data_IF_301843344866
#
_entry.id   IF_301843344866
#
_cell.length_a   1.000
_cell.length_b   1.000
_cell.length_c   1.000
_cell.angle_alpha   90.00
_cell.angle_beta   90.00
_cell.angle_gamma   90.00
#
_symmetry.space_group_name_H-M   'P 1'
#
loop_
_entity.id
_entity.type
_entity.pdbx_description
1 polymer ?
#
# COMPACT_ATOMS: atom_id res chain seq x y z
N UNK A 1 -10.00 -14.54 -3.78
CA UNK A 1 -9.85 -13.21 -4.46
C UNK A 1 -9.35 -12.62 -2.92
N UNK A 2 -9.08 -11.04 -3.32
CA UNK A 2 -8.52 -10.37 -2.32
C UNK A 2 -7.34 -10.31 -1.76
N UNK A 3 -5.84 -10.93 -2.44
CA UNK A 3 -4.58 -11.08 -1.41
C UNK A 3 -4.05 -9.61 -1.79
N UNK A 4 -4.55 -9.18 -2.61
CA UNK A 4 -3.53 -7.56 -3.02
C UNK A 4 -3.92 -6.45 -2.04
N UNK A 5 -5.59 -6.40 -1.53
CA UNK A 5 -5.67 -5.89 -0.33
C UNK A 5 -5.23 -6.24 0.88
N UNK A 6 -5.36 -7.11 1.38
CA UNK A 6 -4.83 -7.87 2.59
C UNK A 6 -3.37 -7.48 2.30
N UNK A 7 -2.58 -8.05 1.60
CA UNK A 7 -1.07 -7.52 1.80
C UNK A 7 -0.81 -5.99 1.86
N UNK A 8 -1.78 -5.41 1.17
CA UNK A 8 -1.52 -3.58 1.39
C UNK A 8 -1.50 -3.20 2.50
N UNK A 9 -3.05 -3.63 3.13
CA UNK A 9 -3.28 -3.07 4.23
C UNK A 9 -2.61 -3.84 5.64
N UNK A 10 -1.87 -5.12 5.43
CA UNK A 10 -1.18 -5.69 6.47
C UNK A 10 -0.40 -5.07 6.79
N UNK A 11 1.09 -4.37 5.17
CA UNK A 11 2.29 -3.59 5.09
C UNK A 11 1.85 -2.72 5.90
N UNK A 12 0.68 -1.91 5.09
CA UNK A 12 0.68 -0.39 5.88
C UNK A 12 0.34 -0.31 7.56
N UNK A 13 -0.43 -1.01 8.28
CA UNK A 13 -0.57 -0.87 9.12
C UNK A 13 0.74 -1.56 10.01
N UNK A 14 1.87 -1.96 9.44
CA UNK A 14 3.36 -2.36 10.10
C UNK A 14 4.30 -1.39 9.59
N UNK A 15 3.92 -0.67 9.00
CA UNK A 15 5.21 0.95 8.68
C UNK A 15 4.77 1.78 9.63
N UNK A 16 5.82 2.63 9.88
CA UNK A 16 5.98 3.90 10.32
C UNK A 16 6.35 4.46 9.36
N UNK A 17 5.91 5.40 9.00
CA UNK A 17 6.47 6.36 8.06
C UNK A 17 6.89 7.46 8.53
N UNK A 18 8.42 7.20 8.03
CA UNK A 18 9.63 8.45 8.06
C UNK A 18 9.82 9.49 6.93
N UNK A 19 9.73 10.84 6.55
CA UNK A 19 10.02 11.24 5.81
C UNK A 19 11.31 11.24 4.72
N UNK A 20 11.24 11.20 3.50
CA UNK A 20 12.24 11.36 2.82
C UNK A 20 12.54 10.00 3.00
N UNK A 21 11.53 8.71 3.18
CA UNK A 21 12.32 7.46 3.21
C UNK A 21 11.47 6.31 2.64
N UNK A 22 11.34 5.42 1.52
CA UNK A 22 10.89 4.24 1.44
C UNK A 22 11.06 3.64 2.41
N UNK A 23 9.79 2.96 2.69
CA UNK A 23 9.36 2.41 4.20
C UNK A 23 9.05 1.08 3.59
N UNK A 24 8.81 0.40 2.09
CA UNK A 24 8.48 -0.89 1.36
C UNK A 24 8.14 -0.49 0.25
N UNK A 25 8.71 -1.84 -0.64
CA UNK A 25 8.61 -2.12 -2.26
C UNK A 25 7.62 -3.32 -2.39
N UNK A 26 7.03 -2.95 -3.77
CA UNK A 26 6.63 -3.96 -4.43
C UNK A 26 6.67 -4.76 -5.33
N UNK A 27 7.12 -5.84 -5.83
CA UNK A 27 7.92 -6.01 -7.28
C UNK A 27 6.34 -7.06 -7.66
N UNK A 28 6.15 -6.24 -9.14
CA UNK A 28 5.30 -6.71 -9.86
C UNK A 28 5.71 -7.73 -11.45
N UNK A 29 5.10 -8.65 -11.58
CA UNK A 29 5.60 -9.79 -12.97
C UNK A 29 5.13 -8.53 -14.47
N UNK A 30 4.11 -7.57 -14.08
CA UNK A 30 3.90 -6.58 -15.36
C UNK A 30 3.54 -5.29 -15.08
N UNK A 31 3.45 -4.31 -15.67
CA UNK A 31 3.38 -2.74 -15.50
C UNK A 31 2.04 -2.25 -15.74
N UNK A 32 0.84 -3.13 -16.09
CA UNK A 32 -0.54 -3.16 -15.42
C UNK A 32 -0.65 -3.87 -14.15
N UNK A 33 -0.14 -4.51 -13.95
CA UNK A 33 -0.56 -5.10 -12.51
C UNK A 33 0.12 -4.21 -11.36
N UNK A 34 1.46 -3.55 -11.70
CA UNK A 34 2.18 -2.26 -11.15
C UNK A 34 0.95 -1.18 -10.80
N UNK A 35 0.36 -0.66 -11.45
CA UNK A 35 -0.46 0.42 -12.07
C UNK A 35 -1.85 0.08 -11.19
N UNK A 36 -2.56 -1.26 -11.15
CA UNK A 36 -3.24 -1.61 -10.18
C UNK A 36 -2.96 -1.66 -9.17
N UNK A 37 -1.81 -2.27 -8.66
CA UNK A 37 -1.23 -2.61 -7.04
C UNK A 37 -0.96 -0.84 -6.34
N UNK A 38 -0.35 -0.52 -7.16
CA UNK A 38 -0.42 1.19 -6.77
C UNK A 38 -1.56 2.46 -6.66
N UNK A 39 -2.81 1.89 -7.41
CA UNK A 39 -4.43 2.24 -7.20
C UNK A 39 -4.63 1.93 -5.67
N UNK A 40 -4.78 0.42 -5.57
CA UNK A 40 -4.94 0.51 -3.95
C UNK A 40 -4.35 0.44 -2.92
N UNK A 41 -3.00 1.14 -2.89
CA UNK A 41 -1.85 1.32 -2.89
C UNK A 41 -2.45 2.93 -1.82
N UNK A 42 -2.76 3.65 -3.16
CA UNK A 42 -3.37 5.25 -2.79
C UNK A 42 -4.19 5.24 -1.85
N UNK A 43 -5.53 4.29 -2.44
CA UNK A 43 -6.81 3.97 -2.15
C UNK A 43 -6.81 4.03 -0.77
N UNK A 44 -6.17 3.20 0.28
CA UNK A 44 -6.05 2.32 1.41
C UNK A 44 -5.02 3.03 1.98
N UNK A 45 -3.87 3.78 1.65
CA UNK A 45 -3.46 5.06 2.53
C UNK A 45 -4.31 5.70 3.09
N UNK A 46 -5.37 6.71 2.23
CA UNK A 46 -6.23 7.62 2.45
C UNK A 46 -7.31 7.16 3.64
N UNK A 47 -8.07 5.86 3.48
CA UNK A 47 -8.05 5.62 4.24
C UNK A 47 -7.88 5.60 6.01
N UNK A 48 -6.75 4.72 5.89
CA UNK A 48 -5.59 4.84 7.04
C UNK A 48 -5.67 5.88 7.54
N UNK A 49 -5.26 7.16 7.10
CA UNK A 49 -5.06 8.42 7.51
C UNK A 49 -6.43 8.88 8.44
N UNK A 50 -7.53 8.54 8.04
CA UNK A 50 -8.99 8.72 8.68
C UNK A 50 -9.33 8.09 9.92
N UNK A 51 -8.54 6.83 9.59
CA UNK A 51 -8.58 6.23 11.02
C UNK A 51 -8.08 6.27 12.32
N UNK A 52 -6.73 7.62 12.22
CA UNK A 52 -5.40 7.74 13.18
C UNK A 52 -5.96 8.99 13.34
N UNK A 53 -7.48 9.21 13.00
CA UNK A 53 -7.75 10.47 13.81
C UNK A 53 -9.09 10.63 14.51
#
# INVERSE_FOLDING_TARGET
>A
MGKTAVFVLSTLQQIEPVAGQAAALVLCHTRELAYQSFRVVQLLSHVLVLQSR
#
